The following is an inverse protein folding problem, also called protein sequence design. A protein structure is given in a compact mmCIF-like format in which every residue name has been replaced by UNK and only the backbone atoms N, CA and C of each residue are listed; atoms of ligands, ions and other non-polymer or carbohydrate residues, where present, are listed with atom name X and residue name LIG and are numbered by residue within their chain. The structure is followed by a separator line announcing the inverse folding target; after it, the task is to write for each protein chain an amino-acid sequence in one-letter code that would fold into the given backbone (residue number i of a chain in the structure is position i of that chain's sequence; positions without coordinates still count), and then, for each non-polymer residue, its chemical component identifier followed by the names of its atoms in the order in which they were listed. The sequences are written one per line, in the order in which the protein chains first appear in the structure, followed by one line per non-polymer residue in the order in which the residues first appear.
data_IF_286645188238
#
_entry.id   IF_286645188238
#
_cell.length_a   1.000
_cell.length_b   1.000
_cell.length_c   1.000
_cell.angle_alpha   90.00
_cell.angle_beta   90.00
_cell.angle_gamma   90.00
#
_symmetry.space_group_name_H-M   'P 1'
#
loop_
_entity.id
_entity.type
_entity.pdbx_description
1 polymer ?
#
# COMPACT_ATOMS: atom_id res chain seq x y z
N UNK A 1 2.77 -6.89 30.96
CA UNK A 1 3.28 -7.10 29.56
C UNK A 1 3.38 -6.34 29.09
N UNK A 2 4.07 -5.51 28.12
CA UNK A 2 3.92 -4.79 26.70
C UNK A 2 3.49 -5.06 25.79
N UNK A 3 2.56 -4.21 25.09
CA UNK A 3 2.19 -5.05 23.89
C UNK A 3 1.65 -3.82 23.26
N UNK A 4 1.53 -3.57 21.98
CA UNK A 4 0.85 -2.78 20.78
C UNK A 4 -0.61 -3.25 20.33
N UNK A 5 -1.08 -2.59 20.58
CA UNK A 5 -2.66 -3.07 19.54
C UNK A 5 -3.59 -1.92 18.96
N UNK A 6 -3.91 -2.25 17.57
CA UNK A 6 -5.01 -1.22 16.71
C UNK A 6 -5.69 -1.17 17.31
N UNK A 7 -6.03 0.48 17.01
CA UNK A 7 -7.22 0.77 17.81
C UNK A 7 -8.53 0.12 17.35
N UNK A 8 -9.49 -0.59 18.13
CA UNK A 8 -10.98 -1.29 18.32
C UNK A 8 -11.83 -1.28 19.14
N UNK A 9 -12.89 -1.40 18.69
CA UNK A 9 -14.37 -1.27 18.96
C UNK A 9 -14.56 -2.01 20.62
N UNK A 10 -13.52 -3.05 20.97
CA UNK A 10 -13.55 -3.76 21.92
C UNK A 10 -12.82 -3.07 23.35
N UNK A 11 -11.97 -1.83 23.04
CA UNK A 11 -11.13 -1.59 24.39
C UNK A 11 -11.79 -0.07 24.16
N UNK A 12 -13.03 0.07 23.54
CA UNK A 12 -13.40 1.65 23.42
C UNK A 12 -13.70 2.29 24.68
N UNK A 13 -13.64 1.96 25.91
CA UNK A 13 -13.68 2.82 26.97
C UNK A 13 -12.42 3.12 27.27
N UNK A 14 -11.50 2.33 27.12
CA UNK A 14 -9.85 2.81 27.41
C UNK A 14 -9.16 3.57 26.81
N UNK A 15 -9.70 3.47 25.01
CA UNK A 15 -9.16 4.32 24.44
C UNK A 15 -9.92 5.33 24.19
N UNK A 16 -11.02 5.80 24.62
CA UNK A 16 -11.59 6.91 25.05
C UNK A 16 -10.83 7.94 26.02
N UNK A 17 -11.09 7.43 27.40
CA UNK A 17 -10.29 7.52 28.57
C UNK A 17 -9.24 8.52 27.92
N UNK A 18 -7.75 7.38 27.41
CA UNK A 18 -6.77 7.98 26.96
C UNK A 18 -6.63 9.21 26.12
N UNK A 19 -7.73 9.00 24.65
CA UNK A 19 -7.69 9.81 23.82
C UNK A 19 -7.97 11.08 24.23
N UNK A 20 -9.43 11.14 24.98
CA UNK A 20 -9.97 12.30 25.68
C UNK A 20 -9.05 13.20 26.66
N UNK A 21 -8.15 12.59 27.35
CA UNK A 21 -6.90 12.98 28.50
C UNK A 21 -5.42 13.34 27.60
N UNK A 22 -5.42 12.79 26.56
CA UNK A 22 -4.21 13.49 25.57
C UNK A 22 -4.56 14.53 25.12
N UNK A 23 -3.25 15.74 25.08
CA UNK A 23 -2.93 17.01 25.07
C UNK A 23 -3.68 17.17 23.09
N UNK A 24 -4.45 18.57 23.01
CA UNK A 24 -4.12 18.70 22.09
C UNK A 24 -3.09 19.17 20.63
N UNK A 25 -1.63 19.51 21.33
CA UNK A 25 -0.58 19.31 20.47
C UNK A 25 0.67 18.99 21.61
N UNK A 26 1.18 17.99 21.68
CA UNK A 26 2.09 18.06 22.77
C UNK A 26 3.53 17.59 21.77
N UNK A 27 4.56 18.33 21.37
CA UNK A 27 5.62 18.30 20.36
C UNK A 27 5.27 17.87 19.10
N UNK A 28 4.68 18.11 18.44
CA UNK A 28 3.92 17.98 17.30
C UNK A 28 3.00 16.78 17.09
N UNK A 29 2.92 16.23 18.06
CA UNK A 29 1.64 15.21 17.81
C UNK A 29 0.32 16.01 18.23
N UNK A 30 -0.27 16.01 17.14
CA UNK A 30 -1.96 16.87 17.66
C UNK A 30 -3.10 15.64 17.67
N UNK A 31 -4.01 16.06 18.88
CA UNK A 31 -5.46 15.25 18.97
C UNK A 31 -5.94 15.77 18.92
N UNK A 32 -7.20 15.57 17.85
CA UNK A 32 -8.11 16.19 17.48
C UNK A 32 -9.45 15.73 18.05
N UNK A 33 -9.36 15.00 19.22
CA UNK A 33 -10.13 14.63 19.75
C UNK A 33 -9.81 15.10 21.66
N UNK A 34 -8.92 15.33 21.57
CA UNK A 34 -9.10 16.35 23.12
C UNK A 34 -10.33 16.78 23.68
N UNK A 35 -10.44 16.15 24.77
CA UNK A 35 -11.67 16.69 25.69
C UNK A 35 -13.19 15.56 24.56
N UNK A 36 -12.99 15.06 24.19
CA UNK A 36 -13.96 14.49 23.37
C UNK A 36 -14.83 13.61 23.87
N UNK A 37 -16.34 13.96 24.46
CA UNK A 37 -17.38 12.95 24.50
C UNK A 37 -17.21 11.77 24.34
N UNK A 38 -17.72 11.00 25.38
CA UNK A 38 -17.90 9.13 25.11
C UNK A 38 -18.52 9.29 24.33
N UNK A 39 -20.29 9.70 24.06
CA UNK A 39 -20.40 9.70 23.02
C UNK A 39 -19.93 9.99 21.21
N UNK A 40 -19.42 10.80 21.31
CA UNK A 40 -18.55 11.35 20.17
C UNK A 40 -17.66 10.68 19.94
N UNK A 41 -17.35 10.13 20.86
CA UNK A 41 -15.71 8.85 21.00
C UNK A 41 -16.13 7.93 19.93
N UNK A 42 -17.26 7.38 20.52
CA UNK A 42 -18.25 5.73 20.04
C UNK A 42 -18.52 6.44 18.87
N UNK A 43 -19.42 7.56 18.29
CA UNK A 43 -19.90 7.79 17.26
C UNK A 43 -19.31 8.28 16.29
N UNK A 44 -17.94 8.86 16.23
CA UNK A 44 -16.95 9.79 15.24
C UNK A 44 -15.73 9.56 15.59
N UNK A 45 -14.96 9.67 16.58
CA UNK A 45 -13.48 9.35 16.79
C UNK A 45 -13.37 8.01 16.06
N UNK A 46 -13.38 7.29 17.21
CA UNK A 46 -12.94 5.67 16.82
C UNK A 46 -13.26 5.02 15.21
N UNK A 47 -14.98 5.56 14.80
CA UNK A 47 -14.96 5.24 13.25
C UNK A 47 -14.07 5.58 12.60
N UNK A 48 -13.83 7.03 12.68
CA UNK A 48 -12.72 7.82 11.59
C UNK A 48 -11.21 6.93 11.87
N UNK A 49 -10.92 6.60 12.93
CA UNK A 49 -9.86 6.11 13.20
C UNK A 49 -9.25 4.54 12.31
N UNK A 50 -10.41 3.94 12.70
CA UNK A 50 -10.71 2.71 12.25
C UNK A 50 -10.91 2.96 10.23
N UNK A 51 -11.87 3.42 9.84
CA UNK A 51 -11.89 4.17 8.26
C UNK A 51 -10.76 4.84 7.48
N UNK A 52 -10.00 5.79 8.39
CA UNK A 52 -8.42 6.25 8.05
C UNK A 52 -7.00 5.02 7.94
N UNK A 53 -7.43 4.26 8.77
CA UNK A 53 -6.60 2.87 8.49
C UNK A 53 -6.83 2.41 7.28
N UNK A 54 -7.99 2.37 6.39
CA UNK A 54 -7.73 1.73 5.15
C UNK A 54 -8.14 2.64 4.18
N UNK A 55 -7.45 3.92 4.20
CA UNK A 55 -7.67 4.91 3.31
C UNK A 55 -8.93 5.23 3.09
N UNK A 56 -10.25 5.55 3.85
CA UNK A 56 -11.32 5.84 3.58
C UNK A 56 -11.66 6.90 3.98
N UNK A 57 -12.51 8.19 3.55
CA UNK A 57 -12.77 9.10 4.51
C UNK A 57 -11.71 10.06 4.73
N UNK A 58 -10.50 10.23 4.06
CA UNK A 58 -9.29 11.01 3.81
C UNK A 58 -9.94 12.74 3.69
N UNK A 59 -8.91 13.42 4.11
CA UNK A 59 -9.35 15.32 3.75
C UNK A 59 -8.51 14.54 2.82
N UNK A 60 -8.65 15.83 1.92
CA UNK A 60 -7.91 15.98 1.05
C UNK A 60 -5.75 16.25 1.48
N UNK A 61 -5.32 15.69 0.37
CA UNK A 61 -3.81 15.37 0.89
C UNK A 61 -2.92 14.96 2.28
N UNK A 62 -4.34 13.42 2.62
CA UNK A 62 -3.93 12.95 4.11
C UNK A 62 -3.58 11.67 3.09
N UNK A 63 -3.00 10.50 4.04
CA UNK A 63 -2.30 9.52 3.57
C UNK A 63 -2.97 8.74 4.85
N UNK A 64 -3.42 6.99 4.42
CA UNK A 64 -4.03 5.96 5.59
C UNK A 64 -2.91 6.49 6.89
N UNK A 65 -3.94 6.19 7.87
CA UNK A 65 -2.96 6.11 9.07
C UNK A 65 -3.70 5.02 10.01
N UNK A 66 -2.76 4.19 10.68
CA UNK A 66 -3.50 3.49 12.11
C UNK A 66 -2.98 3.85 12.99
N UNK A 67 -3.93 4.27 13.95
CA UNK A 67 -3.37 4.04 14.70
C UNK A 67 -3.60 3.18 16.23
N UNK A 68 -2.22 3.31 16.58
CA UNK A 68 -2.29 2.24 17.82
C UNK A 68 -2.18 2.76 18.92
N UNK A 69 -2.06 1.90 19.93
CA UNK A 69 -2.24 1.71 21.69
C UNK A 69 -1.29 1.00 22.26
N UNK A 70 -0.28 1.86 22.98
CA UNK A 70 0.57 1.17 23.50
C UNK A 70 0.31 0.30 25.17
N UNK A 71 0.15 -0.94 25.21
CA UNK A 71 -0.51 -1.53 26.56
C UNK A 71 0.71 -1.60 27.67
N UNK A 72 0.74 -1.77 29.01
CA UNK A 72 1.20 -2.53 30.02
C UNK A 72 0.08 -3.67 30.30
N UNK A 73 0.31 -4.24 30.29
CA UNK A 73 -0.76 -5.30 30.95
C UNK A 73 -2.77 -4.63 30.23
N UNK A 74 -3.22 -4.29 31.44
CA UNK A 74 -4.24 -3.27 31.18
C UNK A 74 -4.64 -2.18 31.36
N UNK A 75 -3.65 -1.18 31.28
CA UNK A 75 -3.49 -0.26 31.56
C UNK A 75 -2.55 0.39 29.65
N UNK A 76 -3.86 1.51 28.90
CA UNK A 76 -2.68 2.25 28.07
C UNK A 76 -2.09 3.23 28.45
N UNK A 77 -0.73 3.40 28.20
CA UNK A 77 0.73 3.61 28.74
C UNK A 77 0.71 4.80 27.01
N UNK A 78 0.58 4.69 26.02
CA UNK A 78 0.88 5.81 24.98
C UNK A 78 0.17 5.17 23.55
N UNK A 79 -0.08 6.25 22.91
CA UNK A 79 -0.21 6.38 21.35
C UNK A 79 0.78 6.42 20.35
N UNK A 80 0.44 5.21 18.72
CA UNK A 80 1.56 5.17 18.25
C UNK A 80 0.36 5.51 16.77
N UNK A 81 0.97 6.16 15.88
CA UNK A 81 -0.19 6.39 14.80
C UNK A 81 1.27 6.12 13.65
N UNK A 82 0.79 5.25 12.49
CA UNK A 82 1.73 5.14 11.43
C UNK A 82 0.93 4.96 10.27
N UNK A 83 1.40 6.27 9.57
CA UNK A 83 0.98 7.07 8.08
C UNK A 83 1.83 5.98 7.06
N UNK A 84 1.21 5.42 6.17
CA UNK A 84 1.48 4.26 5.48
C UNK A 84 2.19 4.51 4.68
N UNK A 85 2.36 6.05 3.98
CA UNK A 85 3.42 5.82 3.35
C UNK A 85 3.61 7.65 3.07
N UNK A 86 5.01 8.24 2.60
CA UNK A 86 4.80 9.54 2.10
C UNK A 86 4.40 10.13 1.15
N UNK A 87 3.33 11.59 1.50
CA UNK A 87 3.18 12.41 0.30
C UNK A 87 4.25 13.51 0.63
N UNK A 88 4.44 14.45 -0.34
CA UNK A 88 5.23 15.32 0.16
C UNK A 88 5.54 16.13 0.91
N UNK A 89 4.30 16.31 1.77
CA UNK A 89 4.03 17.22 2.73
C UNK A 89 4.83 15.95 4.53
N UNK A 90 4.95 14.57 4.19
CA UNK A 90 5.01 13.68 5.10
C UNK A 90 7.05 13.83 5.35
N UNK A 91 7.32 13.70 3.44
CA UNK A 91 8.61 13.11 2.94
C UNK A 91 9.89 14.47 3.75
N UNK A 92 8.90 15.77 3.50
CA UNK A 92 9.52 16.99 4.29
C UNK A 92 9.31 17.29 5.71
N UNK A 93 7.94 16.84 6.41
CA UNK A 93 7.75 16.85 7.25
C UNK A 93 7.68 15.89 8.62
N UNK A 94 6.47 15.77 9.00
CA UNK A 94 6.02 14.71 10.20
C UNK A 94 6.85 13.05 10.00
N UNK A 95 6.98 12.93 8.85
CA UNK A 95 7.55 11.38 8.24
C UNK A 95 6.23 10.52 8.57
N UNK A 96 6.53 9.36 9.02
CA UNK A 96 5.72 8.26 9.30
C UNK A 96 4.98 8.05 10.32
N UNK A 97 5.63 8.28 11.32
CA UNK A 97 5.53 7.70 12.57
C UNK A 97 5.17 8.99 13.77
N UNK A 98 4.05 8.88 14.24
CA UNK A 98 3.96 9.75 15.71
C UNK A 98 3.79 9.03 16.42
N UNK A 99 4.31 9.95 17.78
CA UNK A 99 4.29 8.81 19.36
C UNK A 99 3.81 10.14 20.16
N UNK A 100 3.62 9.02 21.06
CA UNK A 100 2.82 10.11 22.67
C UNK A 100 3.15 8.99 24.06
N UNK A 101 3.69 9.65 24.79
CA UNK A 101 3.59 8.95 26.34
C UNK A 101 2.41 9.48 27.27
N UNK A 102 1.78 9.24 27.70
CA UNK A 102 1.04 9.42 28.82
C UNK A 102 2.17 9.81 29.72
N UNK A 103 2.12 11.30 30.30
CA UNK A 103 2.91 11.87 31.56
C UNK A 103 3.78 10.84 32.48
N UNK A 104 2.74 9.95 33.50
CA UNK A 104 2.75 9.18 34.78
C UNK A 104 3.64 8.33 34.24
N UNK A 105 4.26 7.59 32.86
CA UNK A 105 5.01 6.68 32.44
C UNK A 105 5.92 7.12 31.48
N UNK A 106 5.88 8.46 31.45
CA UNK A 106 7.79 8.99 30.89
C UNK A 106 8.58 8.30 31.78
N UNK A 107 9.95 7.87 30.96
CA UNK A 107 11.08 7.76 31.92
C UNK A 107 11.75 6.29 32.35
N UNK A 108 10.60 5.71 31.80
CA UNK A 108 10.38 4.18 32.44
C UNK A 108 10.59 3.03 31.24
N UNK A 109 10.80 3.36 30.19
CA UNK A 109 11.35 2.79 28.75
C UNK A 109 10.24 2.71 27.60
N UNK A 110 9.06 2.73 28.11
CA UNK A 110 7.62 2.74 27.49
C UNK A 110 8.04 3.68 25.94
N UNK A 111 8.63 4.62 26.02
CA UNK A 111 8.67 5.05 24.45
C UNK A 111 9.78 4.48 23.57
N UNK A 112 10.60 3.70 24.14
CA UNK A 112 11.87 2.82 23.71
C UNK A 112 10.87 1.72 23.05
N UNK A 113 10.24 1.10 24.20
CA UNK A 113 9.61 -0.27 23.83
C UNK A 113 8.47 -0.28 22.66
N UNK A 114 7.84 0.63 22.81
CA UNK A 114 6.55 1.20 22.35
C UNK A 114 7.00 1.33 20.54
N UNK A 115 8.35 2.54 20.50
CA UNK A 115 9.00 2.60 18.95
C UNK A 115 9.14 1.24 18.07
N UNK A 116 9.92 0.52 18.89
CA UNK A 116 10.05 -0.91 18.44
C UNK A 116 9.37 -1.81 18.34
N UNK A 117 8.37 -1.88 18.67
CA UNK A 117 7.05 -3.16 18.71
C UNK A 117 6.48 -1.75 17.17
N UNK A 118 6.26 -0.69 17.39
CA UNK A 118 5.36 0.42 16.01
C UNK A 118 6.45 -0.08 14.57
N UNK A 119 7.33 -0.43 14.91
CA UNK A 119 8.62 -0.25 13.95
C UNK A 119 8.21 -2.08 13.24
N UNK A 120 7.98 -2.85 14.21
CA UNK A 120 7.26 -4.04 13.48
C UNK A 120 6.36 -4.43 12.80
N UNK A 121 5.25 -3.26 13.16
CA UNK A 121 4.22 -3.11 11.96
C UNK A 121 4.58 -1.82 11.14
N UNK A 122 5.33 -0.89 11.17
CA UNK A 122 5.34 -0.04 10.38
C UNK A 122 6.45 -1.17 9.05
N UNK A 123 7.24 -2.07 9.37
CA UNK A 123 7.98 -2.98 8.47
C UNK A 123 6.69 -3.80 7.33
N UNK A 124 5.66 -3.81 7.86
CA UNK A 124 4.68 -4.28 7.07
C UNK A 124 3.84 -3.54 6.37
N UNK A 125 3.99 -2.12 6.55
CA UNK A 125 2.72 -1.06 6.21
C UNK A 125 3.45 -0.13 5.11
N UNK A 126 4.96 0.06 5.62
CA UNK A 126 5.23 1.03 4.70
C UNK A 126 6.28 1.00 4.13
N UNK A 127 5.94 1.30 2.82
CA UNK A 127 6.75 0.69 1.18
C UNK A 127 8.23 0.98 1.22
N UNK A 128 8.52 2.72 1.84
CA UNK A 128 9.84 3.11 1.78
C UNK A 128 10.96 2.15 2.66
N UNK A 129 12.08 2.38 2.05
CA UNK A 129 13.14 1.61 2.39
C UNK A 129 13.55 2.12 3.93
N UNK A 130 13.15 3.30 4.45
CA UNK A 130 13.17 3.82 5.52
C UNK A 130 11.91 4.17 6.00
N UNK A 131 12.28 4.38 7.33
CA UNK A 131 11.05 5.36 8.24
C UNK A 131 11.23 6.38 8.58
N UNK A 132 10.76 7.63 8.12
CA UNK A 132 10.86 9.09 8.34
C UNK A 132 10.44 9.44 9.59
N UNK A 133 11.31 10.00 10.57
CA UNK A 133 10.86 10.68 12.09
C UNK A 133 11.04 11.84 11.88
N UNK A 134 10.35 12.57 12.54
CA UNK A 134 11.01 14.40 12.67
C UNK A 134 10.95 14.42 14.45
N UNK A 135 11.81 15.28 14.81
CA UNK A 135 11.81 15.89 16.65
C UNK A 135 12.03 17.08 16.93
N UNK A 136 11.24 17.90 17.70
CA UNK A 136 12.01 18.94 18.09
C UNK A 136 13.05 19.00 18.52
N UNK A 137 13.96 19.84 18.56
CA UNK A 137 15.27 19.91 19.28
C UNK A 137 15.60 20.33 20.83
N UNK A 138 14.12 20.78 21.74
CA UNK A 138 14.04 20.33 22.67
C UNK A 138 13.46 19.35 23.24
N UNK A 139 13.12 18.02 22.56
CA UNK A 139 13.03 17.22 22.41
C UNK A 139 13.77 15.69 22.53
N UNK A 140 14.96 16.01 23.45
CA UNK A 140 15.95 15.30 23.57
C UNK A 140 15.46 13.71 24.15
N UNK A 141 14.52 13.47 24.33
CA UNK A 141 14.06 12.16 24.77
C UNK A 141 13.60 11.37 23.78
N UNK A 142 12.60 12.24 23.05
CA UNK A 142 12.32 12.18 21.93
C UNK A 142 13.45 10.96 20.81
N UNK A 143 14.41 12.26 20.76
CA UNK A 143 15.72 12.01 20.25
C UNK A 143 16.48 10.82 20.56
N UNK A 144 16.64 10.78 21.61
CA UNK A 144 17.18 8.96 22.28
C UNK A 144 16.16 7.52 21.97
N UNK A 145 14.86 8.26 21.97
CA UNK A 145 14.17 6.91 21.71
C UNK A 145 14.62 6.79 19.98
N UNK A 146 14.45 7.49 19.26
CA UNK A 146 14.54 7.01 18.37
C UNK A 146 16.14 6.34 17.20
N UNK A 147 17.24 6.94 17.99
CA UNK A 147 18.64 6.72 18.12
C UNK A 147 18.79 5.34 18.71
N UNK A 148 18.25 4.96 19.58
CA UNK A 148 18.26 3.54 20.60
C UNK A 148 17.40 2.39 19.57
N UNK A 149 16.28 3.07 19.10
CA UNK A 149 15.63 1.95 17.65
C UNK A 149 16.74 2.08 16.30
N UNK A 150 17.60 2.30 16.25
CA UNK A 150 18.32 2.58 15.12
C UNK A 150 18.52 3.23 14.17
N UNK A 151 18.07 4.30 14.63
CA UNK A 151 17.38 6.09 14.37
C UNK A 151 18.94 6.54 13.47
N UNK A 152 19.00 7.22 12.44
CA UNK A 152 20.19 8.25 12.20
C UNK A 152 19.94 9.44 12.23
N UNK A 153 20.19 10.44 12.29
CA UNK A 153 19.83 12.14 11.87
C UNK A 153 20.44 12.18 10.20
N UNK A 154 19.58 12.59 9.25
CA UNK A 154 20.71 13.02 8.06
C UNK A 154 20.15 14.02 7.91
N UNK A 155 19.19 15.38 8.63
CA UNK A 155 19.09 16.70 8.48
C UNK A 155 18.85 17.26 9.47
N UNK A 156 19.01 18.00 9.82
CA UNK A 156 18.60 19.62 10.87
C UNK A 156 18.06 20.84 10.14
N UNK A 157 17.41 21.48 10.48
CA UNK A 157 17.22 22.66 10.56
C UNK A 157 16.51 23.58 12.04
N UNK A 158 16.47 24.85 12.34
CA UNK A 158 16.33 25.55 13.20
C UNK A 158 15.56 24.95 14.36
N UNK A 159 14.64 24.20 14.02
CA UNK A 159 13.61 23.31 15.11
C UNK A 159 13.71 22.07 15.44
N UNK A 160 14.38 21.30 14.31
CA UNK A 160 13.82 20.06 14.43
C UNK A 160 15.14 18.70 13.52
N UNK A 161 15.66 18.05 14.68
CA UNK A 161 16.12 16.99 13.51
C UNK A 161 15.25 15.99 13.01
N UNK A 162 15.53 15.35 11.51
CA UNK A 162 14.82 14.69 10.53
C UNK A 162 15.68 13.16 10.66
N UNK A 163 14.81 12.17 11.87
CA UNK A 163 15.44 11.16 11.73
C UNK A 163 14.95 9.84 10.84
N UNK A 164 16.15 8.97 10.29
CA UNK A 164 15.60 7.61 9.53
C UNK A 164 16.04 6.49 10.44
N UNK A 165 15.38 5.66 10.00
CA UNK A 165 15.34 4.17 10.74
C UNK A 165 14.88 3.24 9.70
N UNK A 166 16.29 2.48 9.15
CA UNK A 166 16.17 1.54 8.09
C UNK A 166 14.71 0.60 8.21
N UNK A 167 14.51 0.79 6.88
CA UNK A 167 13.00 -0.33 6.80
C UNK A 167 13.49 -1.64 6.04
N UNK A 168 13.95 -2.26 7.05
CA UNK A 168 14.51 -3.55 6.17
C UNK A 168 13.35 -4.58 5.44
N UNK A 169 12.26 -4.28 5.05
CA UNK A 169 11.17 -4.97 4.10
C UNK A 169 10.58 -6.01 4.92
N UNK A 170 9.69 -6.17 5.43
CA UNK A 170 8.85 -7.20 5.44
C UNK A 170 7.37 -6.64 5.01
N UNK A 171 7.73 -5.64 3.94
CA UNK A 171 6.35 -5.53 3.11
C UNK A 171 5.76 -6.84 2.41
N UNK A 172 4.72 -5.96 2.18
CA UNK A 172 3.93 -7.35 1.67
C UNK A 172 4.18 -7.27 -0.26
N UNK A 173 4.79 -7.17 -0.49
CA UNK A 173 5.70 -7.17 -2.02
C UNK A 173 7.15 -6.39 -2.36
N UNK A 174 8.25 -6.77 -2.65
CA UNK A 174 9.49 -5.97 -2.84
C UNK A 174 9.45 -4.71 -3.22
N UNK A 175 10.74 -4.04 -2.35
CA UNK A 175 11.26 -2.70 -3.10
C UNK A 175 11.35 -2.51 -4.69
N UNK A 176 11.84 -1.07 -4.87
CA UNK A 176 11.35 -0.82 -6.47
C UNK A 176 12.81 -1.65 -6.91
N UNK A 177 13.77 -1.78 -6.40
CA UNK A 177 15.42 -2.21 -6.42
C UNK A 177 14.97 -3.75 -7.17
N UNK A 178 14.28 -4.45 -6.12
CA UNK A 178 14.26 -6.14 -5.90
C UNK A 178 13.12 -6.11 -6.89
N UNK A 179 12.09 -5.51 -7.09
CA UNK A 179 11.08 -5.44 -8.15
C UNK A 179 11.77 -5.46 -9.76
N UNK A 180 12.64 -4.57 -9.50
CA UNK A 180 13.28 -4.21 -11.37
C UNK A 180 14.05 -5.42 -11.46
N UNK A 181 14.51 -5.74 -10.58
CA UNK A 181 15.98 -6.95 -10.30
C UNK A 181 15.13 -8.48 -10.56
N UNK A 182 14.15 -9.04 -9.66
CA UNK A 182 13.23 -9.47 -10.15
C UNK A 182 12.56 -10.07 -11.68
N UNK A 183 12.12 -8.22 -12.44
CA UNK A 183 11.68 -8.36 -13.76
C UNK A 183 12.80 -8.99 -14.87
N UNK A 184 13.90 -8.30 -14.19
CA UNK A 184 15.03 -8.38 -15.38
C UNK A 184 15.29 -9.73 -14.95
N UNK A 185 15.68 -10.45 -14.45
CA UNK A 185 15.51 -12.06 -14.06
C UNK A 185 14.88 -12.92 -15.05
N UNK A 186 13.28 -12.30 -14.86
CA UNK A 186 12.36 -13.05 -15.41
C UNK A 186 12.57 -13.22 -16.75
N UNK A 187 13.04 -11.56 -17.35
CA UNK A 187 12.68 -11.30 -18.50
C UNK A 187 14.31 -12.20 -19.30
N UNK A 188 15.36 -12.73 -19.00
CA UNK A 188 16.38 -13.60 -19.26
C UNK A 188 15.80 -15.20 -19.44
N UNK A 189 15.03 -15.24 -18.31
CA UNK A 189 14.19 -16.77 -18.42
C UNK A 189 13.39 -17.05 -19.34
N UNK A 190 12.66 -15.66 -19.87
CA UNK A 190 11.36 -15.60 -21.28
C UNK A 190 11.38 -14.26 -21.64
N UNK A 191 12.13 -13.87 -22.46
CA UNK A 191 12.49 -12.94 -23.34
C UNK A 191 11.41 -12.27 -24.64
N UNK A 192 10.52 -11.56 -23.81
CA UNK A 192 9.69 -11.04 -25.01
C UNK A 192 8.50 -9.99 -24.65
N UNK A 193 7.72 -8.73 -25.18
CA UNK A 193 6.96 -8.03 -25.38
C UNK A 193 6.43 -7.62 -23.65
N UNK A 194 6.09 -8.72 -23.20
CA UNK A 194 5.51 -8.92 -22.18
C UNK A 194 6.33 -8.28 -21.07
N UNK A 195 7.34 -7.95 -21.23
CA UNK A 195 8.11 -6.89 -20.14
C UNK A 195 8.12 -5.39 -19.97
N UNK A 196 8.31 -5.21 -21.35
CA UNK A 196 7.88 -3.50 -21.64
C UNK A 196 6.04 -3.57 -21.43
N UNK A 197 5.24 -4.30 -21.78
CA UNK A 197 4.17 -4.84 -21.16
C UNK A 197 3.92 -4.37 -19.40
N UNK A 198 4.34 -4.59 -18.79
CA UNK A 198 4.57 -4.84 -17.46
C UNK A 198 5.22 -3.71 -16.78
N UNK A 199 6.40 -2.93 -18.03
CA UNK A 199 6.88 -1.53 -17.50
C UNK A 199 5.76 -0.53 -17.91
N UNK A 200 4.89 -0.67 -18.49
CA UNK A 200 4.52 0.35 -19.03
C UNK A 200 2.76 0.69 -17.80
N UNK A 201 2.51 -1.06 -17.63
CA UNK A 201 1.49 -1.02 -16.49
C UNK A 201 2.03 -0.70 -15.34
N UNK A 202 3.62 -0.52 -15.01
CA UNK A 202 3.77 -0.01 -13.48
C UNK A 202 3.99 1.75 -13.74
N UNK A 203 4.36 2.22 -14.62
CA UNK A 203 4.00 3.85 -14.86
C UNK A 203 2.73 4.16 -14.94
N UNK A 204 1.89 3.24 -15.58
CA UNK A 204 0.51 4.00 -15.47
C UNK A 204 -0.06 3.75 -13.94
N UNK A 205 0.34 2.90 -13.34
CA UNK A 205 -0.33 2.63 -11.80
C UNK A 205 0.22 3.54 -11.32
N UNK A 206 1.97 3.79 -10.99
CA UNK A 206 2.91 5.02 -10.57
C UNK A 206 2.00 6.56 -10.48
N UNK A 207 1.51 6.74 -11.99
CA UNK A 207 1.24 8.37 -12.19
C UNK A 207 -0.70 7.90 -12.18
N UNK A 208 -1.31 7.00 -12.04
CA UNK A 208 -2.54 7.18 -11.13
C UNK A 208 -2.49 7.35 -10.02
N UNK A 209 -1.64 6.65 -8.82
CA UNK A 209 -1.84 6.32 -7.80
C UNK A 209 -1.13 7.95 -7.38
N UNK A 210 -0.09 8.68 -7.73
CA UNK A 210 -0.04 10.00 -7.23
C UNK A 210 -1.49 11.13 -6.79
N UNK A 211 -2.24 10.62 -8.07
CA UNK A 211 -3.52 11.72 -8.23
C UNK A 211 -4.61 10.86 -7.07
N UNK A 212 -4.68 9.35 -7.02
CA UNK A 212 -5.67 8.77 -6.75
C UNK A 212 -5.68 8.50 -5.13
N UNK A 213 -4.47 9.42 -4.14
CA UNK A 213 -4.04 8.89 -3.00
C UNK A 213 -4.35 7.67 -2.52
N UNK A 214 -3.02 6.97 -3.34
CA UNK A 214 -2.55 5.94 -3.50
C UNK A 214 -0.88 5.91 -3.20
N UNK A 215 -0.36 5.04 -3.00
CA UNK A 215 1.06 4.78 -2.99
C UNK A 215 1.56 4.77 -4.18
N UNK A 216 2.22 5.42 -4.90
CA UNK A 216 3.14 5.31 -5.78
C UNK A 216 3.74 4.59 -6.15
N UNK A 217 4.76 4.47 -5.29
CA UNK A 217 5.62 3.30 -5.07
C UNK A 217 5.26 1.55 -5.07
N UNK A 218 4.13 1.50 -4.31
CA UNK A 218 3.61 0.47 -4.10
C UNK A 218 3.20 0.35 -5.53
N UNK A 219 2.25 0.82 -6.26
CA UNK A 219 1.36 0.76 -7.08
C UNK A 219 2.64 0.30 -8.60
N UNK A 220 3.70 1.01 -8.48
CA UNK A 220 4.76 0.89 -9.51
C UNK A 220 5.09 -0.61 -9.19
N UNK A 221 5.18 -0.97 -8.38
CA UNK A 221 6.41 -2.51 -7.81
C UNK A 221 5.19 -3.61 -8.48
N UNK A 222 3.60 -3.27 -7.80
CA UNK A 222 2.71 -4.16 -8.41
C UNK A 222 2.05 -4.15 -9.71
N UNK A 223 2.50 -3.10 -10.28
CA UNK A 223 2.60 -3.25 -11.84
C UNK A 223 3.27 -3.63 -12.53
N UNK A 224 4.42 -3.52 -11.95
CA UNK A 224 5.61 -3.73 -12.74
C UNK A 224 5.58 -5.47 -12.34
N UNK A 225 4.86 -6.47 -10.94
CA UNK A 225 5.37 -7.62 -11.18
C UNK A 225 3.86 -8.24 -11.51
N UNK A 226 2.85 -8.08 -11.68
CA UNK A 226 1.57 -8.49 -11.78
C UNK A 226 1.83 -10.15 -12.96
N UNK A 227 2.50 -9.78 -13.76
CA UNK A 227 2.47 -10.74 -15.19
C UNK A 227 3.92 -11.46 -14.92
N UNK A 228 4.94 -11.39 -13.26
CA UNK A 228 6.07 -12.45 -13.44
C UNK A 228 5.84 -13.61 -13.74
N UNK A 229 4.60 -13.93 -13.64
CA UNK A 229 4.64 -15.74 -14.30
C UNK A 229 4.85 -16.44 -15.37
N UNK A 230 5.23 -15.13 -16.12
CA UNK A 230 5.79 -15.37 -17.75
C UNK A 230 6.81 -15.75 -17.71
N UNK A 231 7.68 -15.80 -16.20
CA UNK A 231 9.01 -16.05 -15.41
C UNK A 231 9.07 -17.43 -16.26
N UNK A 232 8.05 -18.32 -15.86
CA UNK A 232 7.75 -19.77 -16.21
C UNK A 232 7.97 -20.81 -17.73
N UNK A 233 7.49 -19.76 -18.45
CA UNK A 233 6.87 -19.94 -19.76
C UNK A 233 6.13 -19.12 -20.77
N UNK A 234 6.06 -19.26 -21.76
CA UNK A 234 4.91 -18.48 -22.76
C UNK A 234 3.44 -19.48 -22.21
N UNK A 235 2.90 -19.18 -20.88
CA UNK A 235 1.82 -19.71 -20.58
C UNK A 235 0.65 -18.85 -20.55
N UNK A 236 -0.59 -18.96 -20.70
CA UNK A 236 -1.83 -18.15 -20.56
C UNK A 236 -2.43 -18.22 -19.26
N UNK A 237 -3.73 -19.37 -18.86
CA UNK A 237 -3.86 -19.40 -17.80
C UNK A 237 -2.86 -19.14 -16.53
N UNK A 238 -2.16 -20.45 -16.63
CA UNK A 238 -0.58 -20.85 -15.99
C UNK A 238 -0.07 -19.61 -15.20
N UNK A 239 -0.10 -18.74 -16.52
CA UNK A 239 0.93 -17.46 -15.74
C UNK A 239 0.86 -17.17 -13.91
N UNK A 240 -1.03 -17.26 -14.34
CA UNK A 240 -1.20 -16.40 -12.91
C UNK A 240 -1.01 -17.26 -11.72
N UNK A 241 -1.24 -19.12 -12.11
CA UNK A 241 -0.90 -19.75 -10.50
C UNK A 241 0.50 -19.81 -10.18
N UNK A 242 1.63 -19.65 -11.37
CA UNK A 242 2.75 -19.57 -11.49
C UNK A 242 3.43 -18.06 -10.54
N UNK A 243 2.68 -17.51 -11.05
CA UNK A 243 2.95 -15.61 -10.10
C UNK A 243 3.11 -15.60 -8.97
N UNK A 244 1.34 -16.46 -8.77
CA UNK A 244 1.27 -16.42 -7.04
C UNK A 244 1.70 -17.31 -6.45
N UNK A 245 2.53 -18.37 -6.73
CA UNK A 245 3.16 -19.43 -6.67
C UNK A 245 4.43 -18.95 -5.73
N UNK A 246 5.21 -17.75 -7.28
CA UNK A 246 6.08 -17.13 -6.74
C UNK A 246 6.75 -16.38 -6.09
N UNK A 247 5.48 -15.47 -6.15
CA UNK A 247 5.44 -14.89 -5.07
C UNK A 247 4.98 -14.50 -3.74
N UNK A 248 4.51 -15.97 -3.29
CA UNK A 248 3.75 -15.99 -2.21
C UNK A 248 5.37 -17.12 -1.80
N UNK A 249 6.16 -17.80 -2.33
CA UNK A 249 7.81 -18.10 -1.80
C UNK A 249 8.39 -17.33 -1.52
N UNK A 250 8.54 -16.15 -2.14
CA UNK A 250 9.27 -15.16 -1.96
C UNK A 250 8.99 -14.13 -0.95
N UNK A 251 8.05 -14.51 -0.18
CA UNK A 251 7.38 -14.13 0.90
C UNK A 251 6.81 -12.48 0.41
N UNK A 252 6.05 -11.86 -0.23
CA UNK A 252 5.62 -11.00 -1.31
C UNK A 252 3.86 -11.38 -1.36
N UNK A 253 2.84 -11.61 -0.18
CA UNK A 253 1.41 -11.61 -0.57
C UNK A 253 0.93 -10.61 -1.13
N UNK A 254 1.13 -9.45 -1.00
CA UNK A 254 0.26 -8.39 -1.96
C UNK A 254 1.01 -8.67 -3.69
N UNK A 255 2.21 -8.70 -3.94
CA UNK A 255 2.62 -9.31 -5.09
C UNK A 255 2.29 -10.98 -5.47
N UNK A 256 1.86 -11.57 -4.92
CA UNK A 256 1.14 -12.70 -4.74
C UNK A 256 -0.10 -12.50 -5.68
N UNK A 257 -1.11 -11.86 -4.74
CA UNK A 257 -1.91 -11.31 -4.61
C UNK A 257 -2.99 -10.71 -6.25
N UNK A 258 -1.80 -9.82 -6.66
CA UNK A 258 -1.76 -9.26 -8.07
C UNK A 258 -1.65 -10.14 -8.68
N UNK A 259 -0.83 -10.91 -8.88
CA UNK A 259 -0.51 -11.81 -9.96
C UNK A 259 -1.58 -13.19 -10.15
N UNK A 260 -2.86 -12.80 -8.81
CA UNK A 260 -3.53 -13.94 -8.75
C UNK A 260 -4.90 -13.03 -9.48
N UNK A 261 -5.35 -11.59 -9.22
CA UNK A 261 -6.32 -11.00 -9.71
C UNK A 261 -6.02 -10.01 -10.56
N UNK A 262 -5.34 -9.84 -11.22
CA UNK A 262 -5.01 -8.72 -12.35
C UNK A 262 -5.79 -9.20 -13.79
N UNK A 263 -5.97 -10.50 -14.23
CA UNK A 263 -6.46 -11.11 -14.99
C UNK A 263 -7.89 -11.05 -14.62
N UNK A 264 -8.70 -10.79 -13.76
CA UNK A 264 -10.16 -11.62 -13.11
C UNK A 264 -10.70 -10.05 -13.02
N UNK A 265 -11.05 -9.47 -13.32
CA UNK A 265 -12.06 -7.75 -13.04
C UNK A 265 -13.27 -8.52 -12.55
N UNK A 266 -13.89 -9.40 -12.19
CA UNK A 266 -15.48 -9.63 -11.77
C UNK A 266 -14.99 -10.89 -10.81
N UNK A 267 -13.36 -11.27 -10.12
CA UNK A 267 -12.62 -11.78 -9.38
C UNK A 267 -13.37 -13.73 -9.51
N UNK A 268 -13.55 -13.69 -10.91
CA UNK A 268 -14.45 -15.17 -11.49
C UNK A 268 -13.64 -15.22 -12.47
N UNK A 269 -13.55 -17.46 -12.23
CA UNK A 269 -12.45 -17.15 -13.46
C UNK A 269 -13.25 -17.36 -14.97
N UNK A 270 -15.12 -17.20 -14.45
CA UNK A 270 -15.58 -17.45 -15.82
C UNK A 270 -15.34 -16.01 -16.25
N UNK A 271 -14.62 -15.53 -17.23
CA UNK A 271 -14.47 -14.38 -18.26
C UNK A 271 -12.95 -14.01 -18.66
N UNK A 272 -12.32 -15.30 -18.34
CA UNK A 272 -10.76 -15.33 -18.64
C UNK A 272 -10.74 -15.36 -20.05
N UNK A 273 -9.08 -14.67 -20.37
CA UNK A 273 -9.64 -14.30 -22.16
C UNK A 273 -7.97 -15.40 -22.30
N UNK A 274 -8.04 -16.66 -22.99
CA UNK A 274 -6.74 -16.76 -23.00
C UNK A 274 -7.09 -18.71 -23.13
N UNK A 275 -5.97 -19.03 -23.55
CA UNK A 275 -6.14 -20.54 -23.40
C UNK A 275 -5.96 -21.54 -22.00
N UNK A 276 -6.70 -22.25 -21.69
CA UNK A 276 -6.74 -23.35 -20.28
C UNK A 276 -5.48 -24.13 -20.12
N UNK A 277 -4.55 -23.31 -19.91
CA UNK A 277 -3.34 -24.16 -19.80
C UNK A 277 -2.50 -24.66 -18.50
N UNK A 278 -3.38 -25.13 -17.48
CA UNK A 278 -3.58 -25.36 -16.13
C UNK A 278 -3.57 -26.62 -15.85
N UNK A 279 -3.04 -27.00 -15.28
CA UNK A 279 -2.80 -28.83 -14.26
C UNK A 279 -4.50 -28.33 -13.59
N UNK A 280 -5.12 -29.61 -12.97
CA UNK A 280 -6.34 -29.62 -12.24
C UNK A 280 -6.12 -28.86 -10.78
N UNK A 281 -4.67 -28.91 -10.63
CA UNK A 281 -4.21 -28.44 -8.93
C UNK A 281 -3.85 -27.10 -8.75
N UNK A 282 -3.42 -26.60 -10.29
CA UNK A 282 -3.18 -24.80 -10.34
C UNK A 282 -4.59 -24.72 -10.88
N UNK A 283 -5.26 -24.72 -11.59
CA UNK A 283 -6.81 -24.38 -11.27
C UNK A 283 -7.47 -24.15 -9.91
N UNK A 284 -7.30 -25.53 -9.72
CA UNK A 284 -7.78 -25.52 -7.98
C UNK A 284 -7.65 -24.28 -7.07
N UNK A 285 -5.99 -24.29 -7.39
CA UNK A 285 -5.54 -23.59 -6.60
C UNK A 285 -6.12 -21.70 -6.72
N UNK A 286 -6.01 -21.68 -8.61
CA UNK A 286 -6.67 -20.41 -8.43
C UNK A 286 -7.87 -20.02 -8.09
N UNK A 287 -8.84 -20.92 -8.46
CA UNK A 287 -9.99 -20.85 -7.73
C UNK A 287 -10.55 -20.51 -6.29
N UNK A 288 -9.90 -21.50 -5.81
CA UNK A 288 -9.65 -21.15 -4.13
C UNK A 288 -9.35 -19.84 -3.52
N UNK A 289 -8.04 -19.81 -4.33
CA UNK A 289 -7.73 -18.38 -3.66
C UNK A 289 -7.80 -16.76 -4.11
N UNK A 290 -8.72 -16.88 -5.65
CA UNK A 290 -9.49 -15.90 -5.84
C UNK A 290 -11.03 -15.78 -4.83
N UNK A 291 -11.81 -17.09 -5.10
CA UNK A 291 -12.87 -16.97 -3.56
C UNK A 291 -12.42 -16.09 -2.33
N UNK A 292 -11.52 -16.83 -1.86
CA UNK A 292 -10.47 -16.47 -0.48
C UNK A 292 -10.42 -14.91 -0.68
N UNK A 293 -10.07 -14.08 -1.74
CA UNK A 293 -9.60 -12.55 -2.03
C UNK A 293 -10.22 -11.84 -1.75
N UNK A 294 -10.68 -10.71 -1.25
CA UNK A 294 -11.33 -10.02 -1.14
C UNK A 294 -10.39 -8.33 -2.35
N UNK A 295 -10.53 -7.85 -3.42
CA UNK A 295 -9.76 -7.08 -3.88
C UNK A 295 -9.50 -5.49 -3.06
N UNK A 296 -8.65 -5.07 -3.12
CA UNK A 296 -8.21 -3.73 -2.78
C UNK A 296 -8.06 -2.65 -3.83
N UNK A 297 -7.93 -1.54 -3.73
CA UNK A 297 -7.69 -0.08 -4.68
C UNK A 297 -6.51 -0.28 -5.52
N UNK A 298 -5.57 -1.33 -5.11
CA UNK A 298 -4.23 -1.82 -5.84
C UNK A 298 -4.98 -3.17 -6.80
N UNK A 299 -5.55 -3.76 -6.80
CA UNK A 299 -6.00 -4.73 -6.90
C UNK A 299 -6.98 -4.22 -8.49
N UNK A 300 -7.95 -3.18 -8.26
CA UNK A 300 -8.96 -2.31 -9.11
C UNK A 300 -7.84 -1.58 -10.11
N UNK A 301 -6.52 -1.07 -9.38
CA UNK A 301 -5.94 0.08 -10.42
C UNK A 301 -5.46 -0.85 -10.73
N UNK A 302 -4.46 -2.15 -10.73
CA UNK A 302 -3.20 -2.91 -12.03
C UNK A 302 -4.78 -3.67 -13.01
N UNK A 303 -6.05 -3.95 -12.60
CA UNK A 303 -7.07 -4.29 -13.56
C UNK A 303 -6.83 -2.99 -14.29
N UNK A 304 -6.98 -1.79 -14.31
CA UNK A 304 -7.32 -0.71 -14.87
C UNK A 304 -5.54 -0.49 -16.15
N UNK A 305 -4.71 -0.80 -15.24
CA UNK A 305 -3.48 -0.64 -15.83
C UNK A 305 -3.22 -1.32 -17.15
N UNK A 306 -3.68 -2.71 -16.92
CA UNK A 306 -3.19 -4.19 -17.41
C UNK A 306 -3.86 -4.00 -18.96
N UNK A 307 -5.33 -3.11 -18.94
CA UNK A 307 -6.16 -2.79 -19.66
C UNK A 307 -5.31 -1.44 -20.64
N UNK A 308 -4.93 -0.83 -20.24
CA UNK A 308 -4.45 0.22 -21.50
C UNK A 308 -3.31 0.07 -21.54
N UNK A 309 -2.48 -1.10 -21.42
CA UNK A 309 -1.04 -1.31 -21.17
C UNK A 309 -0.43 -2.10 -22.65
N UNK A 310 0.63 -1.52 -23.72
CA UNK A 310 1.15 -2.57 -24.53
C UNK A 310 2.46 -2.35 -24.38
N UNK A 311 3.32 -3.07 -25.26
CA UNK A 311 4.94 -3.62 -25.46
C UNK A 311 5.45 -2.14 -25.71
N UNK A 312 4.69 -1.30 -26.53
CA UNK A 312 5.39 0.05 -26.83
C UNK A 312 4.67 1.06 -26.46
N UNK A 313 4.25 1.51 -25.00
CA UNK A 313 3.33 2.58 -24.96
C UNK A 313 1.81 2.42 -24.18
N UNK A 314 1.28 3.47 -23.55
CA UNK A 314 -0.29 3.65 -23.10
C UNK A 314 -0.86 2.74 -24.64
N UNK A 315 -1.92 2.41 -24.55
CA UNK A 315 -2.96 2.25 -25.39
C UNK A 315 -4.41 2.65 -25.10
N UNK A 316 -5.41 3.18 -26.33
CA UNK A 316 -6.95 3.17 -25.86
C UNK A 316 -7.21 2.01 -25.43
N UNK A 317 -8.33 2.61 -24.47
CA UNK A 317 -8.80 1.20 -23.25
C UNK A 317 -9.70 0.57 -24.66
N UNK A 318 -10.34 1.32 -25.60
CA UNK A 318 -11.57 0.80 -26.48
C UNK A 318 -10.53 -0.18 -27.67
N UNK A 319 -9.48 1.00 -28.50
CA UNK A 319 -8.85 0.18 -29.21
C UNK A 319 -8.25 -1.49 -28.43
N UNK A 320 -7.67 -1.22 -27.44
CA UNK A 320 -7.02 -2.71 -26.86
C UNK A 320 -8.14 -3.45 -26.95
N UNK A 321 -9.07 -3.29 -25.77
CA UNK A 321 -10.21 -4.10 -26.07
C UNK A 321 -10.48 -5.04 -27.27
N UNK A 322 -10.77 -3.75 -28.39
CA UNK A 322 -10.95 -4.20 -29.57
C UNK A 322 -10.14 -5.21 -30.37
N UNK A 323 -8.66 -4.78 -30.12
CA UNK A 323 -7.69 -5.91 -30.72
C UNK A 323 -7.58 -6.79 -29.98
N UNK A 324 -7.94 -7.09 -28.87
CA UNK A 324 -8.15 -8.45 -28.06
C UNK A 324 -9.02 -9.47 -28.60
N UNK A 325 -10.61 -8.61 -28.57
CA UNK A 325 -11.28 -8.58 -29.36
C UNK A 325 -11.01 -9.75 -30.79
N UNK A 326 -10.50 -9.35 -32.06
CA UNK A 326 -10.20 -9.17 -33.38
C UNK A 326 -9.34 -10.53 -32.88
N UNK A 327 -8.02 -10.67 -32.21
CA UNK A 327 -7.10 -12.08 -31.80
C UNK A 327 -8.02 -13.16 -31.65
N UNK A 328 -8.74 -13.29 -30.44
CA UNK A 328 -9.57 -13.85 -29.95
C UNK A 328 -10.91 -14.22 -30.14
N UNK A 329 -11.47 -13.93 -30.83
CA UNK A 329 -13.02 -13.72 -31.75
C UNK A 329 -13.69 -13.11 -31.13
N UNK A 330 -13.72 -13.36 -29.59
CA UNK A 330 -14.64 -12.68 -28.51
C UNK A 330 -14.30 -11.99 -27.40
N UNK A 331 -14.81 -11.03 -26.92
CA UNK A 331 -14.63 -10.27 -25.47
C UNK A 331 -15.34 -10.24 -24.75
N UNK A 332 -15.13 -10.96 -23.61
CA UNK A 332 -16.26 -11.13 -22.41
C UNK A 332 -16.99 -9.18 -21.61
N UNK A 333 -18.31 -9.10 -22.19
CA UNK A 333 -18.79 -8.01 -22.12
C UNK A 333 -18.80 -7.13 -20.87
N UNK A 334 -18.98 -8.12 -19.61
CA UNK A 334 -18.58 -8.13 -17.86
C UNK A 334 -17.10 -7.46 -17.97
N UNK A 335 -16.09 -8.21 -18.46
CA UNK A 335 -14.46 -7.46 -18.28
C UNK A 335 -14.76 -5.80 -19.03
N UNK A 336 -15.46 -5.88 -20.15
CA UNK A 336 -15.31 -4.69 -20.94
C UNK A 336 -16.04 -3.27 -20.37
N UNK A 337 -16.74 -3.87 -19.34
CA UNK A 337 -17.78 -2.58 -19.04
C UNK A 337 -17.30 -2.53 -17.94
N UNK A 338 -16.61 -3.27 -17.04
CA UNK A 338 -16.03 -3.16 -15.77
C UNK A 338 -14.39 -2.46 -16.05
N UNK A 339 -14.12 -2.50 -17.25
CA UNK A 339 -12.68 -2.03 -17.52
C UNK A 339 -13.17 -0.59 -17.60
N UNK A 340 -14.24 0.06 -18.18
CA UNK A 340 -15.01 1.15 -18.63
C UNK A 340 -15.07 1.86 -17.38
N UNK A 341 -15.69 1.28 -15.96
CA UNK A 341 -16.32 1.63 -14.80
C UNK A 341 -14.88 1.94 -13.94
N UNK A 342 -13.83 1.21 -14.25
CA UNK A 342 -12.51 1.60 -13.52
C UNK A 342 -11.89 2.65 -14.14
N UNK A 343 -11.75 3.03 -15.37
CA UNK A 343 -11.37 4.05 -15.70
C UNK A 343 -12.07 5.31 -15.02
N UNK A 344 -13.81 5.16 -15.40
CA UNK A 344 -14.62 6.16 -15.02
C UNK A 344 -14.10 6.52 -13.05
N UNK A 345 -13.83 5.08 -12.51
CA UNK A 345 -13.50 5.37 -11.55
C UNK A 345 -12.29 6.14 -10.57
N UNK A 346 -10.84 6.12 -11.37
CA UNK A 346 -9.65 6.41 -11.07
C UNK A 346 -9.68 7.74 -11.92
N UNK A 347 -10.37 7.94 -13.07
CA UNK A 347 -10.47 9.40 -13.21
C UNK A 347 -11.47 10.58 -12.41
N UNK A 348 -12.19 10.15 -11.76
CA UNK A 348 -12.92 10.60 -10.73
C UNK A 348 -11.88 11.00 -9.69
N UNK A 349 -11.49 10.03 -8.91
CA UNK A 349 -10.18 10.12 -8.24
C UNK A 349 -9.43 10.92 -8.35
N UNK A 350 -8.85 10.87 -9.48
CA UNK A 350 -7.58 11.76 -9.72
C UNK A 350 -8.09 13.67 -9.63
N UNK A 351 -9.41 13.54 -9.97
CA UNK A 351 -9.77 14.69 -10.94
C UNK A 351 -9.23 15.17 -12.04
N UNK A 352 -8.73 14.30 -12.88
CA UNK A 352 -8.49 14.65 -14.22
C UNK A 352 -8.76 13.49 -15.15
N UNK A 353 -8.68 13.28 -16.67
CA UNK A 353 -7.85 12.90 -17.85
C UNK A 353 -7.19 11.53 -17.14
N UNK A 354 -7.97 9.99 -17.97
CA UNK A 354 -6.65 9.51 -17.70
C UNK A 354 -5.35 9.11 -18.31
N UNK A 355 -5.42 9.65 -20.04
CA UNK A 355 -4.43 9.86 -21.04
C UNK A 355 -3.62 10.50 -20.94
N UNK A 356 -4.27 12.05 -20.07
CA UNK A 356 -3.24 12.83 -19.78
C UNK A 356 -2.13 12.94 -18.65
N UNK A 357 -2.56 11.85 -17.61
CA UNK A 357 -2.33 11.35 -16.47
C UNK A 357 -0.96 10.62 -16.39
N UNK A 358 -1.55 9.19 -17.21
CA UNK A 358 -0.45 8.23 -17.55
C UNK A 358 0.62 8.41 -18.27
N UNK A 359 0.53 9.91 -18.91
CA UNK A 359 1.46 10.41 -19.92
C UNK A 359 1.24 9.74 -21.15
N UNK A 360 -0.11 8.94 -22.02
CA UNK A 360 0.37 8.60 -23.41
C UNK A 360 0.30 8.90 -24.48
N UNK A 361 1.35 9.86 -24.87
CA UNK A 361 1.44 10.68 -26.03
C UNK A 361 3.21 10.53 -26.15
N UNK A 362 3.92 10.35 -24.85
CA UNK A 362 4.84 10.49 -24.61
C UNK A 362 5.83 9.08 -23.93
N UNK A 363 5.53 8.57 -22.98
CA UNK A 363 5.79 7.58 -22.29
C UNK A 363 5.89 6.28 -23.20
N UNK A 364 7.10 6.01 -23.06
CA UNK A 364 7.78 4.41 -24.26
C UNK A 364 8.63 3.62 -22.66
N UNK A 365 7.83 2.54 -22.92
CA UNK A 365 8.80 1.55 -21.86
C UNK A 365 9.95 1.34 -22.56
N UNK A 366 11.49 1.49 -21.46
CA UNK A 366 12.96 1.59 -21.87
C UNK A 366 13.63 -0.12 -21.96
#
# INVERSE_FOLDING_TARGET
MIYLKKACPEDLEKEWLFVRDMPEDENGLTNAWHNVSREDFEAKALPQMLVFSEGRGLPEGYVPETSFFLWDNDTIVGQFRIRHFLCESLRTGAGHIGQFIARPFRGKGYGTEGLRLTLEEAHRIVPEDEIYLRVLRDNPASLRIMIKNGGRIVQEDDAHYYVRIANPGKGRYPSVKEAEQLLAEAEQCNPGPWGNHSRTAAHCAEKIALYASLCPEKAYVLGLLHDIGRKFGKRHLGHVSDGYSYMTRLDYPDAARICLTHSFNEMKMEGYIGQWDTTEEETSLIRSKLAETVPDDYDLLIQLCDAISGAEGVMDIIERMSDVRQRYGSYDQGKWDRNLELKALFEKRMGRDLYEAVEKSTFHPA
#
